data_IF_641395330933
#
_entry.id   IF_641395330933
#
_cell.length_a   1.000
_cell.length_b   1.000
_cell.length_c   1.000
_cell.angle_alpha   90.00
_cell.angle_beta   90.00
_cell.angle_gamma   90.00
#
_symmetry.space_group_name_H-M   'P 1'
#
loop_
_entity.id
_entity.type
_entity.pdbx_description
1 polymer ?
#
# COMPACT_ATOMS: atom_id res chain seq x y z
N UNK A 1 18.47 -24.15 67.07
CA UNK A 1 17.75 -23.21 66.81
C UNK A 1 18.56 -22.31 65.66
N UNK A 2 19.22 -23.19 64.70
CA UNK A 2 19.71 -22.23 63.55
C UNK A 2 19.09 -23.19 62.23
N UNK A 3 17.76 -23.60 62.76
CA UNK A 3 17.04 -23.93 61.65
C UNK A 3 15.40 -23.37 61.29
N UNK A 4 15.12 -22.59 62.50
CA UNK A 4 14.05 -22.14 62.63
C UNK A 4 14.11 -20.26 61.31
N UNK A 5 15.54 -20.17 61.79
CA UNK A 5 15.63 -18.67 61.40
C UNK A 5 16.03 -18.59 60.04
N UNK A 6 16.06 -19.61 59.21
CA UNK A 6 16.36 -19.97 57.83
C UNK A 6 15.10 -19.71 57.58
N UNK A 7 14.05 -20.85 57.72
CA UNK A 7 12.66 -20.09 57.06
C UNK A 7 11.98 -19.24 57.16
N UNK A 8 12.44 -18.49 58.40
CA UNK A 8 11.14 -17.46 58.28
C UNK A 8 12.20 -16.55 57.51
N UNK A 9 13.49 -16.05 57.00
CA UNK A 9 13.91 -15.75 56.33
C UNK A 9 13.65 -15.71 54.74
N UNK A 10 13.32 -17.13 54.63
CA UNK A 10 12.70 -17.76 53.07
C UNK A 10 11.27 -17.19 53.01
N UNK A 11 10.49 -17.13 54.09
CA UNK A 11 8.97 -16.82 54.01
C UNK A 11 9.22 -15.46 53.88
N UNK A 12 9.88 -14.18 54.42
CA UNK A 12 9.88 -13.00 54.24
C UNK A 12 10.34 -12.17 53.15
N UNK A 13 11.13 -12.94 52.47
CA UNK A 13 11.94 -12.63 50.79
C UNK A 13 10.76 -13.15 49.85
N UNK A 14 10.03 -14.84 49.98
CA UNK A 14 9.08 -14.72 48.99
C UNK A 14 7.68 -14.01 49.12
N UNK A 15 7.38 -13.45 50.49
CA UNK A 15 6.58 -12.43 50.50
C UNK A 15 6.35 -10.79 49.74
N UNK A 16 8.39 -10.67 50.17
CA UNK A 16 8.39 -9.04 49.47
C UNK A 16 8.74 -9.36 48.28
N UNK A 17 8.72 -10.70 47.51
CA UNK A 17 8.87 -10.54 46.04
C UNK A 17 7.33 -10.36 45.29
N UNK A 18 6.62 -11.31 45.92
CA UNK A 18 5.38 -11.35 45.58
C UNK A 18 5.06 -10.11 45.51
N UNK A 19 5.13 -9.42 46.49
CA UNK A 19 4.48 -7.85 46.83
C UNK A 19 5.11 -6.45 45.44
N UNK A 20 6.25 -7.29 45.28
CA UNK A 20 6.65 -6.56 44.43
C UNK A 20 6.08 -6.77 42.84
N UNK A 21 6.12 -7.97 42.70
CA UNK A 21 5.73 -8.43 41.48
C UNK A 21 3.76 -7.87 40.95
N UNK A 22 3.04 -8.07 42.33
CA UNK A 22 1.46 -7.00 41.86
C UNK A 22 1.69 -5.89 42.17
N UNK A 23 2.47 -4.88 42.80
CA UNK A 23 2.65 -3.42 42.77
C UNK A 23 2.97 -3.09 41.42
N UNK A 24 3.61 -3.90 40.39
CA UNK A 24 4.53 -3.92 39.12
C UNK A 24 3.33 -2.92 37.86
N UNK A 25 1.98 -3.68 37.54
CA UNK A 25 1.10 -3.40 36.49
C UNK A 25 0.27 -2.18 37.27
N UNK A 26 0.37 -1.86 38.20
CA UNK A 26 -0.53 -0.97 38.86
C UNK A 26 0.15 0.80 38.49
N UNK A 27 1.22 0.77 38.28
CA UNK A 27 1.84 1.96 37.80
C UNK A 27 1.75 2.62 36.32
N UNK A 28 1.61 1.79 35.39
CA UNK A 28 1.57 1.71 34.26
C UNK A 28 0.53 2.44 33.37
N UNK A 29 -0.45 2.72 34.65
CA UNK A 29 -1.93 3.60 33.36
C UNK A 29 -1.28 4.93 34.30
N UNK A 30 -0.37 5.76 35.23
CA UNK A 30 -0.18 7.16 35.49
C UNK A 30 0.73 7.66 34.24
N UNK A 31 1.28 7.20 33.16
CA UNK A 31 2.22 8.15 32.67
C UNK A 31 1.43 8.82 31.69
N UNK A 32 0.04 8.43 31.55
CA UNK A 32 -0.01 9.34 30.18
C UNK A 32 -0.87 10.81 30.35
N UNK A 33 -0.31 11.30 31.76
CA UNK A 33 -0.86 12.82 32.29
C UNK A 33 0.33 13.25 32.93
N UNK A 34 0.57 14.81 31.85
CA UNK A 34 1.44 15.49 32.31
C UNK A 34 1.11 15.97 33.83
N UNK A 35 2.06 15.69 34.93
CA UNK A 35 2.01 16.20 36.18
C UNK A 35 2.78 15.97 36.77
N UNK A 36 3.76 16.96 36.62
CA UNK A 36 4.59 17.32 37.89
C UNK A 36 4.34 18.65 38.59
N UNK A 37 4.82 18.25 39.88
CA UNK A 37 4.20 19.07 40.79
C UNK A 37 4.40 18.81 42.38
N UNK A 38 3.97 17.40 42.77
CA UNK A 38 3.98 16.76 44.14
C UNK A 38 5.18 15.93 44.45
N UNK A 39 5.92 15.07 43.19
CA UNK A 39 6.46 14.35 43.01
C UNK A 39 8.01 14.86 43.22
N UNK A 40 7.79 15.63 42.52
CA UNK A 40 9.44 16.45 42.09
C UNK A 40 9.74 17.27 43.26
N UNK A 41 8.47 17.51 44.36
CA UNK A 41 9.45 18.75 45.46
C UNK A 41 9.85 17.89 46.36
N UNK A 42 9.02 16.10 46.15
CA UNK A 42 9.37 15.17 47.38
C UNK A 42 10.58 14.65 47.03
N UNK A 43 11.73 14.12 45.88
CA UNK A 43 12.68 14.17 45.43
C UNK A 43 13.84 14.98 45.65
N UNK A 44 12.96 16.55 45.27
CA UNK A 44 13.96 17.75 45.60
C UNK A 44 14.22 17.92 46.92
N UNK A 45 13.53 17.19 48.33
CA UNK A 45 13.79 17.36 49.37
C UNK A 45 14.71 16.19 49.52
N UNK A 46 15.16 15.45 49.00
CA UNK A 46 16.11 14.05 49.38
C UNK A 46 17.18 14.40 48.60
N UNK A 47 17.59 15.59 47.67
CA UNK A 47 18.51 16.06 47.24
C UNK A 47 19.17 17.21 48.25
N UNK A 48 18.71 17.90 49.15
CA UNK A 48 18.72 18.99 50.13
C UNK A 48 19.20 18.59 51.57
N UNK A 49 18.94 16.85 51.60
CA UNK A 49 19.24 16.17 52.77
C UNK A 49 18.87 16.19 54.26
N UNK A 50 17.63 16.51 53.59
CA UNK A 50 16.31 17.19 54.81
C UNK A 50 15.41 15.68 55.39
N UNK A 51 16.03 14.45 54.02
CA UNK A 51 14.83 13.48 54.41
C UNK A 51 16.46 12.14 54.58
N UNK A 52 15.91 11.20 55.74
CA UNK A 52 16.32 10.03 56.29
C UNK A 52 15.62 8.77 56.27
N UNK A 53 16.08 8.03 55.54
CA UNK A 53 15.48 6.42 55.50
C UNK A 53 14.22 6.19 54.16
N UNK A 54 13.62 5.28 54.03
CA UNK A 54 12.67 4.44 52.98
C UNK A 54 12.44 5.16 51.66
N UNK A 55 12.38 6.67 52.10
CA UNK A 55 12.22 7.51 50.73
C UNK A 55 13.46 7.53 49.81
N UNK A 56 14.75 7.30 50.64
CA UNK A 56 15.86 7.73 49.35
C UNK A 56 16.14 6.51 48.22
N UNK A 57 15.96 5.44 49.06
CA UNK A 57 15.68 4.17 48.23
C UNK A 57 14.71 4.18 47.00
N UNK A 58 13.29 4.45 47.45
CA UNK A 58 12.26 4.58 46.05
C UNK A 58 12.64 5.86 44.90
N UNK A 59 13.16 6.54 45.44
CA UNK A 59 13.67 7.86 44.35
C UNK A 59 14.68 6.94 43.76
N UNK A 60 15.94 6.54 44.35
CA UNK A 60 16.89 5.71 43.30
C UNK A 60 16.82 5.05 42.48
N UNK A 61 16.35 3.90 43.46
CA UNK A 61 14.97 2.88 41.96
C UNK A 61 14.36 3.09 41.09
N UNK A 62 13.66 4.32 41.18
CA UNK A 62 13.42 4.91 40.15
C UNK A 62 13.62 5.95 38.94
N UNK A 63 14.70 6.33 39.65
CA UNK A 63 15.42 7.62 38.97
C UNK A 63 16.73 6.31 38.12
N UNK A 64 16.88 4.94 38.42
CA UNK A 64 17.80 4.08 37.46
C UNK A 64 16.44 3.38 36.87
N UNK A 65 15.11 3.28 37.08
CA UNK A 65 14.21 2.37 36.47
C UNK A 65 14.40 3.22 34.83
N UNK A 66 14.23 5.06 35.43
CA UNK A 66 13.87 5.98 34.39
C UNK A 66 15.10 6.02 33.68
N UNK A 67 16.29 6.38 34.09
CA UNK A 67 17.27 5.80 33.50
C UNK A 67 17.78 5.04 32.50
N UNK A 68 17.43 3.53 32.81
CA UNK A 68 17.02 2.07 31.91
C UNK A 68 15.76 2.61 30.80
N UNK A 69 15.05 2.95 31.33
CA UNK A 69 13.73 3.27 29.98
C UNK A 69 14.16 4.31 28.67
N UNK A 70 15.44 4.81 29.44
CA UNK A 70 15.28 6.11 28.42
C UNK A 70 16.53 5.29 27.64
N UNK A 71 17.39 4.52 28.17
CA UNK A 71 19.13 3.57 27.27
C UNK A 71 18.10 2.86 26.51
N UNK A 72 16.51 1.91 26.82
CA UNK A 72 16.11 0.98 26.12
C UNK A 72 15.50 2.06 25.16
N UNK A 73 14.97 3.03 25.27
CA UNK A 73 14.54 4.09 24.07
C UNK A 73 15.57 4.35 23.30
N UNK A 74 16.73 4.78 23.53
CA UNK A 74 18.25 4.89 22.93
C UNK A 74 18.30 4.15 22.27
N UNK A 75 18.37 2.60 22.68
CA UNK A 75 18.32 1.48 21.42
C UNK A 75 17.39 0.86 20.76
N UNK A 76 16.16 1.76 21.08
CA UNK A 76 15.35 1.48 19.77
C UNK A 76 15.46 2.33 18.81
N UNK A 77 15.99 3.31 18.90
CA UNK A 77 16.41 4.63 18.11
C UNK A 77 17.84 4.16 17.17
N UNK A 78 18.60 3.08 17.80
CA UNK A 78 19.51 2.66 16.91
C UNK A 78 19.03 1.44 16.05
N UNK A 79 18.90 1.41 15.02
CA UNK A 79 19.45 0.32 13.73
C UNK A 79 18.16 0.28 13.36
N UNK A 80 17.83 0.59 12.17
CA UNK A 80 17.79 0.31 11.41
C UNK A 80 17.34 1.37 10.24
N UNK A 81 19.13 1.85 9.71
CA UNK A 81 18.39 2.65 8.50
C UNK A 81 17.87 2.53 7.36
N UNK A 82 17.09 2.99 6.61
CA UNK A 82 16.48 2.67 5.56
C UNK A 82 17.31 1.67 4.43
N UNK A 83 17.29 0.26 3.56
CA UNK A 83 18.02 -0.01 3.02
C UNK A 83 18.89 1.19 1.85
N UNK A 84 19.83 1.16 1.83
CA UNK A 84 20.81 2.40 1.27
C UNK A 84 21.52 3.51 1.57
N UNK A 85 21.25 3.19 3.55
CA UNK A 85 21.94 4.61 3.87
C UNK A 85 22.74 3.56 4.75
N UNK A 86 23.54 4.19 5.70
CA UNK A 86 24.94 3.74 6.43
C UNK A 86 24.89 4.91 7.91
N UNK A 87 24.54 3.95 8.94
CA UNK A 87 24.71 5.30 10.16
C UNK A 87 26.19 5.82 10.21
N UNK A 88 26.07 6.64 10.16
CA UNK A 88 27.43 7.81 10.84
C UNK A 88 26.50 8.43 11.88
N UNK A 89 27.43 8.49 12.97
CA UNK A 89 27.08 9.51 14.16
C UNK A 89 25.39 8.79 14.78
N UNK A 90 24.74 9.98 14.94
CA UNK A 90 23.42 9.50 15.12
C UNK A 90 22.41 10.00 13.36
N UNK A 91 22.81 9.86 12.18
CA UNK A 91 21.84 10.50 11.41
C UNK A 91 22.64 9.28 10.31
N UNK A 92 21.38 9.16 9.44
CA UNK A 92 21.32 8.16 8.06
C UNK A 92 22.11 8.81 7.40
N UNK A 93 22.86 8.47 6.24
CA UNK A 93 23.73 9.05 5.44
C UNK A 93 23.70 8.51 4.41
N UNK A 94 23.11 9.20 2.94
CA UNK A 94 23.17 7.96 1.55
C UNK A 94 24.80 7.42 1.41
N UNK A 95 25.13 6.34 0.54
CA UNK A 95 26.62 6.14 0.50
C UNK A 95 27.29 7.06 -0.49
N UNK A 96 26.67 7.96 -0.94
CA UNK A 96 27.40 8.86 -0.90
C UNK A 96 27.91 10.37 -0.32
N UNK A 97 27.41 10.32 0.87
CA UNK A 97 28.08 11.35 1.82
C UNK A 97 27.28 12.33 1.68
N UNK A 98 25.89 12.14 1.89
CA UNK A 98 24.96 13.36 2.05
C UNK A 98 24.16 12.86 3.19
N UNK A 99 23.91 14.00 3.98
CA UNK A 99 23.36 14.52 5.49
C UNK A 99 21.82 13.97 4.87
N UNK A 100 21.07 12.98 5.03
CA UNK A 100 19.03 13.65 5.39
C UNK A 100 19.33 14.48 6.31
N UNK A 101 18.79 15.47 6.17
CA UNK A 101 18.21 16.74 7.03
C UNK A 101 17.11 16.29 8.22
N UNK A 102 17.56 15.95 9.14
CA UNK A 102 16.45 15.91 10.51
C UNK A 102 15.15 15.02 10.34
N UNK A 103 15.70 13.52 10.68
CA UNK A 103 14.34 12.84 11.76
C UNK A 103 13.56 12.99 11.23
N UNK A 104 12.83 12.59 10.05
CA UNK A 104 11.48 12.43 9.08
C UNK A 104 12.27 11.86 7.97
N UNK A 105 11.46 10.52 8.41
CA UNK A 105 10.96 9.72 7.02
C UNK A 105 10.68 10.82 6.21
N UNK A 106 11.74 10.39 4.73
CA UNK A 106 11.64 11.03 3.18
C UNK A 106 10.73 10.05 2.68
N UNK A 107 9.67 9.88 3.24
CA UNK A 107 8.15 9.71 2.92
C UNK A 107 7.88 11.07 1.30
N UNK A 108 8.68 10.67 0.17
CA UNK A 108 8.71 11.27 -0.55
C UNK A 108 6.76 12.03 -0.76
N UNK A 109 6.56 12.84 -1.24
CA UNK A 109 5.23 13.37 -0.85
C UNK A 109 3.88 12.36 -1.89
N UNK A 110 2.60 12.34 -1.68
CA UNK A 110 1.95 11.58 -1.88
C UNK A 110 1.99 11.39 -3.55
N UNK A 111 1.92 10.53 -3.84
CA UNK A 111 2.13 10.20 -5.57
C UNK A 111 3.61 10.57 -6.16
N UNK A 112 5.27 10.04 -5.04
CA UNK A 112 6.09 10.02 -5.75
C UNK A 112 6.82 8.97 -5.04
N UNK A 113 7.70 8.53 -5.67
CA UNK A 113 8.52 7.13 -5.73
C UNK A 113 9.76 8.01 -5.50
N UNK A 114 10.29 7.13 -4.54
CA UNK A 114 12.21 7.27 -4.17
C UNK A 114 13.00 6.26 -5.27
N UNK A 115 13.70 7.22 -6.30
CA UNK A 115 14.46 6.65 -7.45
C UNK A 115 15.71 7.58 -7.63
N UNK A 116 16.56 6.49 -7.40
CA UNK A 116 18.47 7.51 -7.33
C UNK A 116 18.26 8.10 -6.03
N UNK A 117 17.64 8.06 -4.77
CA UNK A 117 17.62 8.93 -4.05
C UNK A 117 17.04 10.68 -4.08
N UNK A 118 15.90 10.51 -5.54
CA UNK A 118 15.38 11.53 -5.01
C UNK A 118 13.99 11.58 -5.48
N UNK A 119 13.04 11.89 -4.96
CA UNK A 119 11.37 11.77 -4.81
C UNK A 119 11.09 12.00 -6.10
N UNK A 120 10.47 11.39 -7.33
CA UNK A 120 10.46 11.61 -8.46
C UNK A 120 9.16 11.62 -8.17
N UNK A 121 8.27 12.60 -8.93
CA UNK A 121 6.45 11.82 -9.49
C UNK A 121 7.08 10.76 -10.41
N UNK A 122 6.32 9.56 -9.99
CA UNK A 122 6.34 8.39 -10.65
C UNK A 122 5.48 9.23 -12.26
N UNK A 123 5.96 9.25 -13.38
CA UNK A 123 5.86 9.78 -15.11
C UNK A 123 5.20 7.86 -15.45
N UNK A 124 4.23 7.56 -15.30
CA UNK A 124 3.75 7.05 -15.86
C UNK A 124 3.35 7.23 -16.80
N UNK A 125 3.98 7.20 -18.03
CA UNK A 125 3.97 7.42 -19.29
C UNK A 125 2.55 6.94 -19.43
N UNK A 126 1.91 7.62 -19.93
CA UNK A 126 -0.06 7.21 -20.18
C UNK A 126 0.46 6.59 -21.87
N UNK A 127 0.16 5.22 -22.14
CA UNK A 127 0.21 4.22 -23.34
C UNK A 127 -1.05 4.35 -23.80
N UNK A 128 -1.17 4.77 -24.95
CA UNK A 128 -3.18 4.38 -25.57
C UNK A 128 -3.39 3.07 -25.27
N UNK A 129 -4.85 2.45 -25.30
CA UNK A 129 -4.93 1.13 -24.75
C UNK A 129 -5.05 0.82 -26.56
N UNK A 130 -4.77 -0.85 -26.84
CA UNK A 130 -4.77 -1.40 -27.77
C UNK A 130 -6.43 -2.23 -27.80
N UNK A 131 -7.18 -1.80 -28.81
CA UNK A 131 -8.36 -2.08 -29.58
C UNK A 131 -8.26 -3.51 -30.11
N UNK A 132 -8.80 -4.63 -30.18
CA UNK A 132 -8.68 -6.02 -31.02
C UNK A 132 -10.29 -6.13 -31.13
N UNK A 133 -10.38 -6.29 -32.07
CA UNK A 133 -12.31 -6.07 -33.23
C UNK A 133 -12.04 -7.25 -33.05
N UNK A 134 -11.31 -8.64 -32.96
CA UNK A 134 -11.55 -10.05 -33.14
C UNK A 134 -11.16 -10.48 -33.98
N UNK A 135 -10.98 -12.14 -34.69
CA UNK A 135 -10.51 -12.88 -35.63
C UNK A 135 -11.54 -12.43 -36.71
N UNK A 136 -11.66 -12.59 -38.39
CA UNK A 136 -12.33 -13.00 -39.64
C UNK A 136 -13.31 -13.70 -38.88
N UNK A 137 -14.57 -13.52 -39.80
CA UNK A 137 -15.57 -14.80 -39.10
C UNK A 137 -16.01 -15.17 -40.64
N UNK A 138 -16.22 -16.45 -41.22
CA UNK A 138 -17.28 -16.75 -41.71
C UNK A 138 -18.40 -17.10 -41.51
N UNK A 139 -20.25 -16.86 -42.27
CA UNK A 139 -21.25 -16.88 -41.68
C UNK A 139 -21.95 -17.12 -42.60
N UNK A 140 -23.16 -17.65 -42.77
CA UNK A 140 -24.47 -17.99 -43.66
C UNK A 140 -24.81 -16.25 -44.05
N UNK A 141 -26.05 -16.71 -44.76
CA UNK A 141 -26.98 -14.99 -45.15
C UNK A 141 -27.90 -15.05 -44.54
N UNK A 142 -27.90 -13.91 -43.78
CA UNK A 142 -29.24 -13.96 -43.19
C UNK A 142 -28.89 -14.03 -41.39
N UNK A 143 -27.44 -14.38 -41.28
CA UNK A 143 -27.41 -14.89 -39.50
C UNK A 143 -27.23 -13.83 -38.84
N UNK A 144 -27.24 -14.09 -37.46
CA UNK A 144 -27.20 -13.24 -36.71
C UNK A 144 -25.82 -13.30 -36.15
N UNK A 145 -24.81 -12.31 -36.46
CA UNK A 145 -23.26 -11.81 -36.21
C UNK A 145 -23.11 -11.58 -34.84
N UNK A 146 -22.25 -12.06 -34.03
CA UNK A 146 -21.73 -11.08 -32.66
C UNK A 146 -20.13 -10.74 -33.15
N UNK A 147 -19.64 -10.06 -32.69
CA UNK A 147 -18.53 -9.59 -33.01
C UNK A 147 -17.70 -9.52 -31.25
N UNK A 148 -16.28 -9.87 -31.50
CA UNK A 148 -15.71 -9.81 -30.28
C UNK A 148 -14.72 -8.51 -29.75
N UNK A 149 -14.92 -8.00 -29.16
CA UNK A 149 -13.69 -7.00 -28.70
C UNK A 149 -13.17 -7.27 -27.19
N UNK A 150 -13.69 -8.36 -26.49
CA UNK A 150 -13.31 -8.56 -25.28
C UNK A 150 -12.16 -8.42 -25.28
N UNK A 151 -11.04 -8.95 -26.09
CA UNK A 151 -9.36 -8.52 -26.05
C UNK A 151 -8.90 -7.62 -26.27
N UNK A 152 -9.68 -6.36 -26.21
CA UNK A 152 -8.73 -4.84 -26.06
C UNK A 152 -8.33 -5.00 -25.10
N UNK A 153 -7.38 -4.20 -24.23
CA UNK A 153 -6.90 -4.44 -23.23
C UNK A 153 -6.10 -3.10 -23.02
N UNK A 154 -5.74 -2.38 -21.67
CA UNK A 154 -5.43 -0.86 -21.13
C UNK A 154 -4.08 -1.06 -21.03
N UNK A 155 -2.88 -0.38 -20.87
CA UNK A 155 -1.63 -0.52 -20.40
C UNK A 155 -1.63 0.30 -19.31
N UNK A 156 -0.58 -0.31 -18.09
CA UNK A 156 0.15 0.58 -16.79
C UNK A 156 -1.08 0.86 -16.16
N UNK A 157 -1.76 -0.19 -16.15
CA UNK A 157 -2.61 -0.50 -14.77
C UNK A 157 -4.20 0.01 -14.54
N UNK A 158 -4.59 0.70 -16.06
CA UNK A 158 -5.40 1.42 -16.64
C UNK A 158 -6.90 -0.17 -16.97
N UNK A 159 -7.97 0.20 -16.90
CA UNK A 159 -9.38 -0.11 -17.86
C UNK A 159 -9.89 0.41 -18.57
N UNK A 160 -10.44 -0.65 -20.28
CA UNK A 160 -11.42 -0.41 -21.01
C UNK A 160 -12.60 0.19 -20.24
N UNK A 161 -12.79 1.58 -21.01
CA UNK A 161 -14.19 1.39 -20.14
C UNK A 161 -15.39 2.23 -21.21
N UNK A 162 -15.30 2.14 -22.57
CA UNK A 162 -15.51 1.97 -23.32
C UNK A 162 -15.10 1.14 -25.07
N UNK A 163 -16.35 1.46 -25.81
CA UNK A 163 -15.88 0.58 -26.95
C UNK A 163 -16.94 1.23 -28.20
N UNK A 164 -16.51 1.59 -29.08
CA UNK A 164 -17.30 2.34 -30.16
C UNK A 164 -16.44 1.25 -31.42
N UNK A 165 -18.03 0.80 -32.40
CA UNK A 165 -17.81 -0.32 -33.32
C UNK A 165 -18.14 1.21 -34.71
N UNK A 166 -17.94 0.94 -35.20
CA UNK A 166 -18.35 1.52 -36.91
C UNK A 166 -18.03 0.74 -37.79
N UNK A 167 -19.31 0.76 -38.71
CA UNK A 167 -19.41 -0.17 -40.12
C UNK A 167 -18.23 0.77 -40.75
N UNK A 168 -17.64 -0.04 -41.59
CA UNK A 168 -16.76 0.88 -42.41
C UNK A 168 -16.59 0.28 -44.05
N UNK A 169 -17.98 -0.90 -44.42
CA UNK A 169 -18.28 -1.03 -45.44
C UNK A 169 -19.93 -1.50 -45.43
N UNK A 170 -21.18 -0.74 -45.95
CA UNK A 170 -22.43 -1.36 -46.06
C UNK A 170 -22.24 -2.94 -46.10
N UNK A 171 -23.33 -3.19 -45.11
CA UNK A 171 -23.75 -4.71 -45.02
C UNK A 171 -24.35 -5.05 -43.54
N UNK A 172 -25.17 -4.10 -42.97
CA UNK A 172 -26.04 -4.35 -41.72
C UNK A 172 -25.92 -3.19 -40.87
N UNK A 173 -26.72 -3.30 -40.08
CA UNK A 173 -26.98 -2.25 -38.56
C UNK A 173 -26.59 -2.75 -37.40
N UNK A 174 -25.36 -2.07 -36.54
CA UNK A 174 -25.11 -2.65 -35.25
C UNK A 174 -25.97 -2.35 -34.46
N UNK A 175 -25.95 -3.18 -33.29
CA UNK A 175 -27.08 -3.23 -32.22
C UNK A 175 -25.82 -3.39 -31.25
N UNK A 176 -26.08 -2.66 -30.43
CA UNK A 176 -25.17 -2.02 -29.41
C UNK A 176 -23.67 -1.67 -29.42
N UNK A 177 -23.33 -0.87 -30.65
CA UNK A 177 -22.18 -0.82 -31.13
C UNK A 177 -21.55 -0.04 -30.22
N UNK A 178 -21.48 0.43 -28.93
CA UNK A 178 -20.55 0.99 -27.89
C UNK A 178 -20.32 -0.26 -26.83
N UNK A 179 -20.65 -1.45 -26.96
CA UNK A 179 -20.85 -2.49 -26.08
C UNK A 179 -18.98 -3.46 -26.88
N UNK A 180 -18.57 -4.55 -25.85
CA UNK A 180 -17.38 -5.17 -26.12
C UNK A 180 -18.13 -6.20 -27.00
N UNK A 181 -19.31 -6.73 -27.11
CA UNK A 181 -19.92 -7.62 -27.79
C UNK A 181 -21.26 -7.42 -28.80
N UNK A 182 -21.24 -6.34 -29.87
CA UNK A 182 -22.24 -5.65 -30.55
C UNK A 182 -22.72 -7.00 -31.38
N UNK A 183 -24.04 -6.93 -31.86
CA UNK A 183 -24.48 -8.14 -32.82
C UNK A 183 -24.80 -6.87 -34.49
N UNK A 184 -25.27 -8.21 -35.35
CA UNK A 184 -25.78 -7.22 -36.69
C UNK A 184 -26.33 -8.49 -36.96
N UNK A 185 -27.51 -8.64 -38.01
CA UNK A 185 -27.90 -9.70 -38.58
C UNK A 185 -27.08 -9.38 -40.17
N UNK A 186 -26.48 -10.65 -40.50
CA UNK A 186 -25.81 -10.43 -41.86
C UNK A 186 -26.63 -10.45 -43.23
N UNK A 187 -26.28 -9.33 -44.16
CA UNK A 187 -27.04 -8.92 -45.29
C UNK A 187 -27.44 -10.74 -45.99
N UNK A 188 -28.61 -10.43 -46.73
CA UNK A 188 -28.83 -11.40 -47.87
C UNK A 188 -27.75 -11.34 -48.92
N UNK A 189 -27.19 -12.58 -49.39
CA UNK A 189 -27.03 -12.81 -50.95
C UNK A 189 -27.25 -13.79 -51.34
N UNK A 190 -27.43 -13.95 -53.06
CA UNK A 190 -27.90 -14.72 -53.11
C UNK A 190 -27.69 -16.11 -53.49
N UNK A 191 -27.56 -17.13 -54.43
CA UNK A 191 -27.57 -18.82 -53.70
C UNK A 191 -25.97 -18.67 -54.50
N UNK A 192 -25.03 -17.90 -55.15
CA UNK A 192 -23.50 -17.91 -55.40
C UNK A 192 -22.86 -17.37 -55.06
N UNK A 193 -22.88 -16.10 -54.76
CA UNK A 193 -22.11 -14.88 -54.20
C UNK A 193 -21.93 -14.61 -52.86
N UNK A 194 -20.43 -14.57 -52.20
CA UNK A 194 -19.99 -13.89 -51.31
C UNK A 194 -20.26 -12.89 -51.25
N UNK A 195 -20.43 -11.90 -49.68
CA UNK A 195 -19.95 -10.61 -49.63
C UNK A 195 -19.48 -10.18 -48.59
N UNK A 196 -18.64 -8.80 -48.26
CA UNK A 196 -17.66 -9.04 -46.89
C UNK A 196 -18.42 -8.07 -46.87
N UNK A 197 -18.71 -7.65 -45.38
CA UNK A 197 -18.88 -6.88 -44.68
C UNK A 197 -17.74 -6.58 -43.31
N UNK A 198 -17.06 -4.92 -43.10
CA UNK A 198 -16.16 -4.90 -42.41
C UNK A 198 -16.46 -3.63 -41.37
N UNK A 199 -15.72 -3.90 -40.28
CA UNK A 199 -16.29 -2.92 -38.56
C UNK A 199 -14.69 -2.56 -38.42
N UNK A 200 -14.99 -1.58 -37.96
CA UNK A 200 -13.41 -0.67 -36.69
C UNK A 200 -13.89 -0.97 -35.56
N UNK A 201 -12.84 -1.14 -34.43
CA UNK A 201 -13.15 -1.15 -33.18
C UNK A 201 -12.16 0.22 -33.03
N UNK A 202 -13.02 1.23 -31.96
CA UNK A 202 -12.09 2.15 -30.74
C UNK A 202 -12.56 2.09 -29.94
N UNK A 203 -11.71 1.68 -29.30
CA UNK A 203 -11.49 1.50 -27.13
C UNK A 203 -11.02 3.06 -26.19
N UNK A 204 -11.42 3.45 -25.36
CA UNK A 204 -10.91 4.49 -24.44
C UNK A 204 -10.56 3.83 -23.43
N UNK A 205 -9.73 4.20 -22.50
CA UNK A 205 -9.56 3.27 -21.17
C UNK A 205 -9.80 4.48 -19.91
N UNK A 206 -9.61 4.29 -18.73
CA UNK A 206 -9.82 4.84 -17.76
C UNK A 206 -9.23 6.18 -17.50
N UNK A 207 -8.15 6.60 -18.56
CA UNK A 207 -7.54 7.44 -18.20
C UNK A 207 -7.74 8.42 -19.23
N UNK A 208 -8.81 8.36 -20.29
CA UNK A 208 -9.34 9.06 -21.53
C UNK A 208 -8.82 8.86 -22.57
N UNK A 209 -7.61 7.83 -22.59
CA UNK A 209 -6.88 7.68 -23.64
C UNK A 209 -7.37 6.74 -24.63
N UNK A 210 -7.54 7.09 -26.14
CA UNK A 210 -8.44 6.42 -27.06
C UNK A 210 -7.02 5.95 -27.92
N UNK A 211 -7.76 4.73 -28.35
CA UNK A 211 -6.76 3.30 -29.23
C UNK A 211 -6.73 3.87 -30.53
N UNK A 212 -5.82 3.09 -31.03
CA UNK A 212 -5.70 3.45 -33.04
C UNK A 212 -7.17 2.16 -33.14
N UNK A 213 -7.66 2.83 -34.38
CA UNK A 213 -8.71 1.46 -34.84
C UNK A 213 -8.14 0.39 -35.03
N UNK A 214 -9.19 -0.92 -34.50
CA UNK A 214 -8.92 -2.67 -34.90
C UNK A 214 -9.95 -2.75 -35.95
N UNK A 215 -9.50 -3.36 -36.94
CA UNK A 215 -10.46 -4.21 -38.21
C UNK A 215 -10.83 -5.07 -38.02
N UNK A 216 -11.96 -5.55 -38.36
CA UNK A 216 -12.99 -7.16 -38.34
C UNK A 216 -13.34 -7.28 -39.67
N UNK A 217 -12.94 -8.27 -40.92
CA UNK A 217 -13.68 -8.46 -41.97
C UNK A 217 -14.87 -9.24 -41.65
N UNK A 218 -16.14 -9.62 -41.83
CA UNK A 218 -17.19 -10.70 -41.92
C UNK A 218 -17.31 -10.95 -43.37
N UNK A 219 -16.90 -12.62 -43.99
CA UNK A 219 -17.45 -13.38 -45.09
C UNK A 219 -18.79 -13.84 -45.40
N UNK A 220 -20.09 -13.29 -45.75
CA UNK A 220 -20.90 -13.90 -45.72
C UNK A 220 -21.31 -14.92 -47.19
N UNK A 221 -21.35 -15.99 -46.76
CA UNK A 221 -22.01 -17.12 -48.19
C UNK A 221 -23.15 -17.50 -47.93
N UNK A 222 -23.67 -17.84 -48.98
CA UNK A 222 -24.65 -17.98 -49.43
C UNK A 222 -25.31 -19.20 -48.63
N UNK A 223 -26.77 -19.06 -48.01
CA UNK A 223 -27.24 -20.25 -47.21
C UNK A 223 -27.68 -21.36 -48.55
N UNK A 224 -27.03 -22.81 -48.41
CA UNK A 224 -27.15 -24.06 -49.04
C UNK A 224 -29.07 -24.33 -48.45
#
# INVERSE_FOLDING_TARGET
MVFVSNMTKLLVISLSLLLLIVLLPLQQTIQGQRGGGLFDLFCGAVRSGLAQGPQQNFCLLQALNNAANNLAQQQQQQQQCPIGTVLVGNSCVLTNGQLLSNNQQQQCPINTVLINGICQTQQITQLPPIANAGPAQTVPSASIVTLDGTASFAQNGATIVSYSWTQTSPGGTLTGATTANPTFIAPSVNSTTTRTVSFSLIVTDSNGLVSAPSSVTITVTPQL
#
